data_IF_373803097925
#
_entry.id   IF_373803097925
#
_cell.length_a   1.000
_cell.length_b   1.000
_cell.length_c   1.000
_cell.angle_alpha   90.00
_cell.angle_beta   90.00
_cell.angle_gamma   90.00
#
_symmetry.space_group_name_H-M   'P 1'
#
loop_
_entity.id
_entity.type
_entity.pdbx_description
1 polymer ?
#
# COMPACT_ATOMS: atom_id res chain seq x y z
N UNK A 1 -3.00 33.56 -20.14
CA UNK A 1 -2.19 31.88 -19.59
C UNK A 1 -3.63 31.06 -18.95
N UNK A 2 -4.79 31.62 -18.16
CA UNK A 2 -5.53 30.63 -17.61
C UNK A 2 -6.14 29.80 -18.53
N UNK A 3 -6.29 30.09 -19.46
CA UNK A 3 -6.83 28.66 -20.69
C UNK A 3 -6.42 27.27 -20.07
N UNK A 4 -4.63 26.82 -19.83
CA UNK A 4 -4.03 25.94 -19.62
C UNK A 4 -4.63 25.05 -18.42
N UNK A 5 -4.90 26.28 -17.15
CA UNK A 5 -5.06 25.49 -16.02
C UNK A 5 -6.57 24.98 -16.12
N UNK A 6 -7.46 26.19 -16.66
CA UNK A 6 -9.10 25.07 -16.78
C UNK A 6 -9.41 24.15 -17.84
N UNK A 7 -8.17 24.12 -18.60
CA UNK A 7 -8.60 22.56 -19.29
C UNK A 7 -7.73 21.46 -19.25
N UNK A 8 -6.81 22.05 -18.37
CA UNK A 8 -6.01 20.54 -17.36
C UNK A 8 -7.45 19.94 -15.89
N UNK A 9 -7.83 20.79 -15.48
CA UNK A 9 -9.10 20.76 -14.64
C UNK A 9 -10.08 20.16 -15.27
N UNK A 10 -10.61 20.40 -16.39
CA UNK A 10 -11.71 19.79 -17.12
C UNK A 10 -11.34 18.54 -17.43
N UNK A 11 -10.22 18.09 -17.75
CA UNK A 11 -9.88 16.68 -17.79
C UNK A 11 -9.72 15.87 -16.73
N UNK A 12 -8.93 16.51 -16.10
CA UNK A 12 -8.96 15.84 -14.47
C UNK A 12 -10.27 15.48 -14.14
N UNK A 13 -11.05 16.22 -14.03
CA UNK A 13 -12.84 16.23 -13.64
C UNK A 13 -13.23 15.08 -14.63
N UNK A 14 -13.26 15.34 -15.77
CA UNK A 14 -13.74 14.12 -16.95
C UNK A 14 -12.58 12.86 -16.14
N UNK A 15 -11.27 12.64 -16.09
CA UNK A 15 -10.62 11.64 -15.74
C UNK A 15 -11.43 10.65 -14.53
N UNK A 16 -11.71 11.47 -13.91
CA UNK A 16 -12.30 11.41 -12.20
C UNK A 16 -13.46 10.96 -12.12
N UNK A 17 -14.50 11.14 -13.03
CA UNK A 17 -15.68 10.69 -13.08
C UNK A 17 -15.87 9.38 -13.90
N UNK A 18 -16.30 8.29 -13.17
CA UNK A 18 -16.19 6.93 -13.26
C UNK A 18 -15.27 6.55 -12.27
N UNK A 19 -14.29 6.90 -11.91
CA UNK A 19 -13.66 6.13 -10.84
C UNK A 19 -14.26 5.50 -10.01
N UNK A 20 -14.17 4.40 -9.44
CA UNK A 20 -15.14 3.63 -8.26
C UNK A 20 -13.82 2.99 -7.64
N UNK A 21 -13.97 2.80 -6.32
CA UNK A 21 -13.33 1.79 -5.34
C UNK A 21 -13.93 0.64 -5.25
N UNK A 22 -13.69 -0.53 -6.04
CA UNK A 22 -14.48 -1.62 -6.47
C UNK A 22 -14.22 -2.23 -5.17
N UNK A 23 -13.13 -1.80 -3.54
CA UNK A 23 -12.92 -2.50 -2.49
C UNK A 23 -11.62 -2.99 -2.18
N UNK A 24 -10.78 -2.16 -2.60
CA UNK A 24 -9.16 -1.85 -2.03
C UNK A 24 -8.94 -2.25 -1.10
N UNK A 25 -9.72 -1.60 -0.06
CA UNK A 25 -9.51 -1.93 1.42
C UNK A 25 -9.57 -3.23 1.82
N UNK A 26 -10.99 -4.11 1.01
CA UNK A 26 -11.05 -5.23 1.79
C UNK A 26 -10.12 -6.28 1.23
N UNK A 27 -9.78 -6.07 0.30
CA UNK A 27 -8.35 -7.03 -0.52
C UNK A 27 -7.18 -6.87 0.35
N UNK A 28 -6.54 -5.30 0.44
CA UNK A 28 -5.62 -5.76 1.85
C UNK A 28 -5.76 -6.25 2.95
N UNK A 29 -6.88 -6.25 3.94
CA UNK A 29 -7.58 -6.73 4.75
C UNK A 29 -7.30 -8.48 4.72
N UNK A 30 -7.94 -8.83 3.44
CA UNK A 30 -7.45 -9.87 3.51
C UNK A 30 -6.24 -10.64 3.26
N UNK A 31 -5.61 -10.01 2.39
CA UNK A 31 -3.87 -9.94 2.44
C UNK A 31 -3.22 -10.30 3.66
N UNK A 32 -3.45 -9.21 4.48
CA UNK A 32 -2.75 -9.20 5.61
C UNK A 32 -2.95 -10.58 7.07
N UNK A 33 -4.64 -10.63 7.01
CA UNK A 33 -5.20 -11.80 7.75
C UNK A 33 -5.28 -12.88 6.92
N UNK A 34 -4.98 -13.65 5.55
CA UNK A 34 -5.05 -14.47 5.28
C UNK A 34 -3.67 -15.13 4.46
N UNK A 35 -3.41 -14.02 4.02
CA UNK A 35 -2.40 -14.64 2.80
C UNK A 35 -1.02 -14.61 3.71
N UNK A 36 -0.78 -13.51 3.74
CA UNK A 36 0.78 -12.91 4.98
C UNK A 36 0.93 -14.19 5.87
N UNK A 37 -0.60 -14.65 6.60
CA UNK A 37 0.44 -15.77 7.89
C UNK A 37 0.34 -17.07 7.02
N UNK A 38 -0.09 -17.42 5.75
CA UNK A 38 0.12 -18.46 5.21
C UNK A 38 1.58 -18.52 4.44
N UNK A 39 1.69 -17.44 4.10
CA UNK A 39 3.14 -17.19 3.24
C UNK A 39 4.05 -17.17 4.56
N UNK A 40 4.05 -16.97 5.92
CA UNK A 40 4.76 -17.15 6.72
C UNK A 40 5.45 -18.70 7.50
N UNK A 41 3.72 -19.50 7.52
CA UNK A 41 3.75 -20.54 7.15
C UNK A 41 4.55 -21.42 6.58
N UNK A 42 4.34 -21.23 5.24
CA UNK A 42 5.33 -21.97 4.28
C UNK A 42 6.87 -21.93 4.01
N UNK A 43 6.84 -20.68 4.93
CA UNK A 43 8.52 -20.00 5.15
C UNK A 43 9.58 -21.02 6.22
N UNK A 44 8.23 -20.67 7.69
CA UNK A 44 8.75 -21.71 8.76
C UNK A 44 9.00 -23.15 7.94
N UNK A 45 7.88 -24.20 7.22
CA UNK A 45 8.02 -24.80 6.85
C UNK A 45 9.39 -25.71 6.09
N UNK A 46 9.49 -24.68 5.11
CA UNK A 46 10.81 -24.74 4.29
C UNK A 46 11.85 -24.93 5.32
N UNK A 47 11.68 -23.96 6.09
CA UNK A 47 13.45 -23.42 7.21
C UNK A 47 13.61 -25.04 7.64
N UNK A 48 12.85 -25.69 8.00
CA UNK A 48 12.16 -26.92 9.10
C UNK A 48 12.75 -28.16 7.87
N UNK A 49 12.50 -28.06 6.81
CA UNK A 49 12.13 -29.17 6.10
C UNK A 49 14.59 -29.08 5.61
N UNK A 50 14.75 -27.79 5.47
CA UNK A 50 16.34 -27.32 5.39
C UNK A 50 16.82 -28.14 6.61
N UNK A 51 16.73 -27.72 7.39
CA UNK A 51 17.58 -28.13 8.57
C UNK A 51 17.22 -29.56 8.68
N UNK A 52 15.75 -30.38 8.68
CA UNK A 52 15.97 -31.62 8.69
C UNK A 52 16.52 -32.35 7.46
N UNK A 53 16.94 -32.05 6.37
CA UNK A 53 17.05 -32.71 5.13
C UNK A 53 19.07 -32.33 5.01
N UNK A 54 19.59 -31.32 5.77
CA UNK A 54 21.16 -31.21 5.86
C UNK A 54 21.47 -31.96 7.21
N UNK A 55 20.88 -32.37 7.99
CA UNK A 55 21.39 -33.14 9.61
C UNK A 55 22.46 -32.54 9.80
N UNK A 56 22.21 -30.73 9.91
CA UNK A 56 23.27 -30.05 10.51
C UNK A 56 22.44 -29.51 12.04
N UNK A 57 24.03 -29.35 12.87
CA UNK A 57 22.93 -28.42 14.01
C UNK A 57 22.72 -27.18 14.15
N UNK A 58 22.21 -27.33 13.28
CA UNK A 58 21.57 -25.46 13.09
C UNK A 58 21.12 -24.62 14.46
N UNK A 59 21.53 -23.53 14.98
CA UNK A 59 20.85 -22.85 15.60
C UNK A 59 19.84 -22.17 15.59
N UNK A 60 18.71 -22.58 16.36
CA UNK A 60 17.23 -22.49 16.12
C UNK A 60 17.21 -20.53 15.80
N UNK A 61 17.96 -20.06 15.90
CA UNK A 61 18.13 -18.38 15.67
C UNK A 61 18.50 -18.19 14.05
N UNK A 62 19.39 -19.38 13.86
CA UNK A 62 19.68 -19.52 12.21
C UNK A 62 18.59 -20.02 11.33
N UNK A 63 17.71 -20.74 11.95
CA UNK A 63 16.38 -21.52 11.39
C UNK A 63 15.70 -20.12 11.23
N UNK A 64 15.15 -19.73 12.37
CA UNK A 64 14.34 -18.50 12.67
C UNK A 64 14.76 -17.06 11.43
N UNK A 65 15.55 -16.82 11.36
CA UNK A 65 16.60 -16.32 10.05
C UNK A 65 15.87 -16.38 9.14
N UNK A 66 16.08 -17.32 8.36
CA UNK A 66 15.95 -17.88 7.14
C UNK A 66 14.52 -18.58 7.26
N UNK A 67 13.85 -18.82 7.83
CA UNK A 67 12.47 -18.87 7.82
C UNK A 67 11.44 -17.26 7.61
N UNK A 68 12.10 -16.40 8.50
CA UNK A 68 11.54 -15.07 8.05
C UNK A 68 12.30 -14.57 6.50
N UNK A 69 13.48 -15.00 6.34
CA UNK A 69 13.71 -14.45 4.93
C UNK A 69 13.41 -15.30 3.88
N UNK A 70 12.68 -16.37 3.84
CA UNK A 70 12.40 -16.97 3.00
C UNK A 70 10.63 -16.45 2.89
N UNK A 71 10.24 -16.39 4.38
CA UNK A 71 9.21 -15.95 3.62
C UNK A 71 9.01 -14.46 3.65
N UNK A 72 9.97 -13.76 3.69
CA UNK A 72 9.37 -12.31 2.98
C UNK A 72 10.05 -11.99 2.00
N UNK A 73 11.14 -12.89 1.21
CA UNK A 73 10.78 -13.00 -0.41
C UNK A 73 9.71 -13.41 -0.87
N UNK A 74 8.84 -14.47 -0.51
CA UNK A 74 7.63 -15.01 -0.98
C UNK A 74 6.61 -14.31 -0.74
N UNK A 75 6.94 -13.08 0.35
CA UNK A 75 5.57 -12.29 0.28
C UNK A 75 5.97 -10.64 -0.33
N UNK A 76 7.56 -10.62 -0.54
CA UNK A 76 7.55 -9.44 -1.96
C UNK A 76 6.61 -10.32 -3.41
N UNK A 77 7.44 -11.18 -3.69
CA UNK A 77 7.07 -12.06 -4.94
C UNK A 77 4.92 -11.87 -5.26
N UNK A 78 4.65 -12.66 -4.34
CA UNK A 78 3.21 -12.66 -4.26
C UNK A 78 2.53 -11.29 -3.77
N UNK A 79 2.95 -10.51 -3.15
CA UNK A 79 2.20 -9.39 -2.33
C UNK A 79 2.43 -8.81 -4.12
N UNK A 80 3.21 -8.90 -4.89
CA UNK A 80 3.54 -7.46 -6.08
C UNK A 80 1.96 -8.50 -7.36
N UNK A 81 2.43 -9.78 -7.04
CA UNK A 81 1.74 -10.84 -7.73
C UNK A 81 0.05 -10.55 -7.64
N UNK A 82 0.13 -10.19 -6.40
CA UNK A 82 -1.56 -9.93 -5.94
C UNK A 82 -2.27 -8.57 -5.73
N UNK A 83 -1.41 -7.54 -5.71
CA UNK A 83 -1.48 -5.92 -5.66
C UNK A 83 -1.51 -6.17 -7.22
N UNK A 84 -0.99 -6.50 -8.46
CA UNK A 84 -1.11 -6.42 -9.72
C UNK A 84 -2.60 -7.28 -10.43
N UNK A 85 -2.95 -8.07 -9.61
CA UNK A 85 -4.23 -8.81 -9.90
C UNK A 85 -5.35 -8.99 -9.19
N UNK A 86 -5.13 -8.71 -7.65
CA UNK A 86 -6.48 -8.86 -7.27
C UNK A 86 -6.46 -6.89 -6.30
N UNK A 87 -6.01 -6.45 -6.97
CA UNK A 87 -5.96 -4.58 -6.17
C UNK A 87 -6.06 -3.66 -7.35
N UNK A 88 -5.12 -3.74 -8.39
CA UNK A 88 -4.99 -2.87 -9.68
C UNK A 88 -6.40 -2.98 -10.17
N UNK A 89 -6.94 -4.30 -10.35
CA UNK A 89 -8.43 -4.14 -10.95
C UNK A 89 -9.48 -3.32 -9.97
N UNK A 90 -9.39 -3.83 -8.69
CA UNK A 90 -9.93 -3.19 -8.12
C UNK A 90 -10.68 -1.48 -8.84
N UNK A 91 -10.10 -1.02 -8.99
CA UNK A 91 -9.69 0.67 -9.24
C UNK A 91 -10.23 0.40 -11.55
N UNK A 92 -11.42 0.86 -11.40
CA UNK A 92 -12.32 1.26 -12.60
C UNK A 92 -12.65 2.65 -12.84
N UNK A 93 -12.15 3.09 -14.17
CA UNK A 93 -11.60 2.56 -15.53
C UNK A 93 -9.88 3.60 -14.83
N UNK A 94 -8.77 1.78 -15.68
CA UNK A 94 -7.71 1.86 -15.52
C UNK A 94 -7.39 3.43 -16.54
N UNK A 95 -7.57 4.68 -16.00
CA UNK A 95 -7.04 5.98 -16.54
C UNK A 95 -5.51 6.23 -16.23
N UNK A 96 -4.85 7.17 -17.03
CA UNK A 96 -3.68 7.63 -16.64
C UNK A 96 -4.03 8.79 -15.37
N UNK A 97 -2.90 8.81 -14.43
CA UNK A 97 -3.46 9.47 -12.89
C UNK A 97 -4.27 10.86 -13.04
N UNK A 98 -5.01 10.80 -12.39
CA UNK A 98 -5.74 12.23 -12.55
C UNK A 98 -4.61 13.00 -12.12
N UNK A 99 -3.41 12.69 -10.94
CA UNK A 99 -2.74 14.05 -10.20
C UNK A 99 -1.68 14.14 -11.33
N UNK A 100 -1.69 13.63 -12.61
CA UNK A 100 -0.71 13.67 -13.61
C UNK A 100 -1.24 15.12 -14.41
N UNK A 101 -2.28 15.15 -14.86
CA UNK A 101 -3.21 15.74 -15.34
C UNK A 101 -3.18 17.18 -14.75
N UNK A 102 -3.73 17.43 -13.73
CA UNK A 102 -3.42 18.69 -12.24
C UNK A 102 -2.29 19.74 -12.15
N UNK A 103 -2.61 20.97 -11.95
CA UNK A 103 -1.63 21.54 -12.20
C UNK A 103 -0.88 21.04 -10.39
N UNK A 104 0.41 21.20 -10.20
CA UNK A 104 1.24 21.42 -9.38
C UNK A 104 0.82 21.63 -7.90
N UNK A 105 0.17 22.75 -7.70
CA UNK A 105 -0.61 23.54 -6.71
C UNK A 105 -1.48 23.09 -6.76
N UNK A 106 -2.80 22.38 -7.54
CA UNK A 106 -4.29 21.93 -7.55
C UNK A 106 -4.27 20.87 -6.93
N UNK A 107 -2.83 19.68 -7.38
CA UNK A 107 -2.44 18.14 -6.77
C UNK A 107 -2.37 18.52 -5.33
N UNK A 108 -1.54 19.99 -4.48
CA UNK A 108 -0.79 20.01 -3.67
C UNK A 108 -2.05 20.37 -2.32
N UNK A 109 -3.09 21.55 -3.22
CA UNK A 109 -4.48 21.58 -2.61
C UNK A 109 -5.21 20.02 -2.08
N UNK A 110 -5.67 19.50 -3.17
CA UNK A 110 -6.52 18.18 -3.23
C UNK A 110 -5.63 17.16 -1.69
N UNK A 111 -4.76 17.48 -2.10
CA UNK A 111 -3.34 16.14 -1.22
C UNK A 111 -3.50 16.96 0.18
N UNK A 112 -3.65 17.98 0.23
CA UNK A 112 -4.16 18.86 1.61
C UNK A 112 -5.35 18.31 2.43
N UNK A 113 -6.54 18.74 1.05
CA UNK A 113 -7.53 18.31 1.45
C UNK A 113 -8.14 16.59 2.15
N UNK A 114 -7.53 15.97 0.94
CA UNK A 114 -7.38 14.28 1.30
C UNK A 114 -7.00 14.01 2.54
N UNK A 115 -5.54 14.34 3.11
CA UNK A 115 -4.97 14.50 4.64
C UNK A 115 -5.61 15.32 5.50
N UNK A 116 -6.83 16.08 5.42
CA UNK A 116 -7.57 17.10 6.15
C UNK A 116 -7.05 18.24 6.93
N UNK A 117 -6.11 18.45 6.13
CA UNK A 117 -4.90 19.40 6.20
C UNK A 117 -5.90 20.77 5.80
N UNK A 118 -6.56 20.96 5.01
CA UNK A 118 -7.58 21.93 4.70
C UNK A 118 -8.86 21.13 4.44
N UNK A 119 -9.82 22.08 4.28
CA UNK A 119 -11.47 21.92 4.37
C UNK A 119 -11.98 21.57 2.74
N UNK A 120 -12.75 20.14 2.58
CA UNK A 120 -13.16 20.10 1.40
C UNK A 120 -13.67 21.10 0.81
N UNK A 121 -13.27 21.35 -0.51
CA UNK A 121 -14.37 22.17 -1.46
C UNK A 121 -15.29 21.70 -2.12
N UNK A 122 -16.41 22.08 -2.13
CA UNK A 122 -17.67 21.38 -2.81
C UNK A 122 -17.69 20.77 -4.35
N UNK A 123 -16.64 21.91 -5.07
CA UNK A 123 -16.17 21.88 -6.79
C UNK A 123 -15.39 20.99 -6.79
N UNK A 124 -14.33 20.67 -5.89
CA UNK A 124 -13.22 19.74 -6.13
C UNK A 124 -13.40 17.96 -5.52
N UNK A 125 -14.93 18.35 -4.92
CA UNK A 125 -15.06 16.70 -4.89
C UNK A 125 -14.69 15.44 -5.52
N UNK A 126 -15.29 15.35 -6.46
CA UNK A 126 -15.00 14.55 -7.41
C UNK A 126 -13.53 14.20 -8.15
N UNK A 127 -13.02 15.32 -8.26
CA UNK A 127 -11.59 15.15 -8.27
C UNK A 127 -10.65 14.91 -7.39
N UNK A 128 -11.04 15.31 -6.05
CA UNK A 128 -10.22 14.89 -4.95
C UNK A 128 -10.62 13.67 -4.34
N UNK A 129 -11.95 12.68 -4.67
CA UNK A 129 -11.91 11.41 -4.87
C UNK A 129 -11.50 10.35 -5.68
N UNK A 130 -11.27 11.18 -6.81
CA UNK A 130 -10.15 10.29 -7.82
C UNK A 130 -8.95 9.99 -7.68
N UNK A 131 -8.40 11.50 -7.21
CA UNK A 131 -7.33 11.38 -6.75
C UNK A 131 -7.34 10.48 -5.35
N UNK A 132 -7.74 10.42 -4.45
CA UNK A 132 -7.68 9.79 -3.07
C UNK A 132 -7.69 7.67 -3.53
N UNK A 133 -9.11 7.60 -4.67
CA UNK A 133 -8.46 6.45 -4.61
C UNK A 133 -7.45 6.08 -5.45
N UNK A 134 -6.85 6.71 -6.58
CA UNK A 134 -5.15 6.38 -7.17
C UNK A 134 -4.17 6.10 -6.20
N UNK A 135 -4.77 7.02 -4.77
CA UNK A 135 -3.21 6.79 -3.71
C UNK A 135 -3.96 5.48 -3.01
N UNK A 136 -4.78 5.24 -2.74
CA UNK A 136 -5.45 3.99 -2.13
C UNK A 136 -5.05 2.80 -2.85
N UNK A 137 -4.75 2.82 -3.95
CA UNK A 137 -4.71 2.07 -4.83
C UNK A 137 -2.85 1.55 -4.61
N UNK A 138 -2.16 2.77 -4.93
CA UNK A 138 -0.49 2.94 -4.56
C UNK A 138 -0.09 2.47 -3.63
N UNK A 139 -0.93 3.07 -2.30
CA UNK A 139 -0.54 2.64 -0.92
C UNK A 139 -1.07 0.98 -0.68
N UNK A 140 -1.82 0.49 -1.45
CA UNK A 140 -2.07 -0.94 -1.42
C UNK A 140 -0.42 -1.95 -1.83
N UNK A 141 -0.80 -1.40 -3.16
CA UNK A 141 0.61 -1.93 -3.62
C UNK A 141 1.57 -2.29 -2.48
N UNK A 142 1.87 -1.08 -1.96
CA UNK A 142 3.41 -0.41 -1.14
C UNK A 142 3.16 -1.45 0.34
N UNK A 143 2.10 -1.46 0.58
CA UNK A 143 1.78 -1.61 1.90
C UNK A 143 2.11 -3.67 1.69
N UNK A 144 1.50 -4.27 0.54
CA UNK A 144 1.27 -5.35 0.28
C UNK A 144 3.07 -6.15 -0.01
N UNK A 145 3.89 -5.78 -0.40
CA UNK A 145 5.79 -5.41 -0.42
C UNK A 145 5.97 -4.99 0.80
N UNK A 146 6.14 -4.18 1.13
CA UNK A 146 6.42 -3.05 2.75
C UNK A 146 6.92 -4.47 3.40
N UNK A 147 5.46 -5.53 3.80
CA UNK A 147 5.89 -6.65 4.78
C UNK A 147 6.73 -7.18 4.78
N UNK A 148 7.18 -7.72 3.32
CA UNK A 148 7.96 -8.44 3.08
C UNK A 148 9.97 -8.33 3.57
N UNK A 149 9.73 -6.75 3.12
CA UNK A 149 10.95 -5.89 3.49
C UNK A 149 11.01 -6.41 5.05
N UNK A 150 9.69 -6.02 5.70
CA UNK A 150 10.09 -6.13 7.05
C UNK A 150 10.64 -7.63 7.43
N UNK A 151 10.46 -8.71 7.12
CA UNK A 151 10.45 -9.78 7.48
C UNK A 151 11.76 -10.03 7.37
N UNK A 152 12.35 -10.00 5.84
CA UNK A 152 14.10 -10.22 5.58
C UNK A 152 15.10 -9.01 6.67
N UNK A 153 14.52 -7.98 6.82
CA UNK A 153 15.60 -7.49 7.73
C UNK A 153 15.17 -7.65 9.21
N UNK A 154 13.98 -8.37 9.79
CA UNK A 154 13.85 -8.95 11.03
C UNK A 154 14.27 -10.01 10.39
N UNK A 155 14.80 -10.73 10.05
CA UNK A 155 15.33 -12.42 9.66
C UNK A 155 16.81 -12.04 10.08
N UNK A 156 17.64 -10.74 9.27
CA UNK A 156 18.92 -10.14 9.40
C UNK A 156 19.25 -10.00 10.64
N UNK A 157 18.26 -9.63 11.88
CA UNK A 157 18.90 -9.32 13.28
C UNK A 157 19.24 -10.99 13.54
N UNK A 158 19.08 -11.89 13.30
CA UNK A 158 19.53 -13.31 13.68
C UNK A 158 20.58 -13.49 13.17
N UNK A 159 21.31 -12.72 11.87
CA UNK A 159 22.79 -13.38 11.36
C UNK A 159 23.65 -12.66 11.56
N UNK A 160 24.22 -13.42 12.69
CA UNK A 160 25.39 -12.84 13.45
C UNK A 160 25.95 -11.86 14.28
N UNK A 161 26.69 -11.43 15.12
CA UNK A 161 27.13 -10.67 15.85
C UNK A 161 27.32 -9.04 15.26
N UNK A 162 28.14 -8.87 13.94
CA UNK A 162 28.88 -7.41 13.44
C UNK A 162 27.60 -6.69 12.73
N UNK A 163 26.39 -7.10 12.33
CA UNK A 163 25.72 -6.16 11.71
C UNK A 163 24.39 -6.24 12.40
N UNK A 164 24.09 -7.00 13.50
CA UNK A 164 22.74 -7.48 14.26
C UNK A 164 22.31 -5.83 14.10
N UNK A 165 23.22 -4.71 14.97
CA UNK A 165 22.54 -3.27 15.19
C UNK A 165 21.91 -2.72 13.32
N UNK A 166 22.61 -3.11 12.65
CA UNK A 166 22.15 -2.13 11.60
C UNK A 166 20.82 -3.10 11.00
N UNK A 167 20.56 -4.09 11.10
CA UNK A 167 19.30 -5.08 10.85
C UNK A 167 18.05 -4.67 11.45
N UNK A 168 19.12 -4.47 13.03
CA UNK A 168 17.83 -3.75 13.88
C UNK A 168 17.06 -2.29 13.37
N UNK A 169 18.33 -1.41 13.09
CA UNK A 169 18.07 0.11 12.45
C UNK A 169 17.14 -0.34 11.33
N UNK A 170 17.32 -1.07 10.21
CA UNK A 170 16.28 -1.29 9.10
C UNK A 170 15.50 -1.76 9.50
N UNK A 171 14.87 -2.74 10.33
CA UNK A 171 13.89 -3.70 10.74
C UNK A 171 12.83 -2.32 11.06
N UNK A 172 13.40 -1.53 12.47
CA UNK A 172 12.81 -0.78 13.15
C UNK A 172 12.48 0.52 11.81
N UNK A 173 12.89 1.45 11.20
CA UNK A 173 12.79 2.08 9.81
C UNK A 173 11.38 1.66 9.36
N UNK A 174 11.47 0.21 8.84
CA UNK A 174 10.78 -0.03 7.79
C UNK A 174 9.30 -0.20 7.97
N UNK A 175 9.26 -0.87 10.11
CA UNK A 175 7.94 -0.82 10.81
C UNK A 175 7.11 0.58 10.55
N UNK A 176 8.01 1.57 11.18
CA UNK A 176 7.76 2.84 11.26
C UNK A 176 7.13 3.23 10.20
N UNK A 177 7.63 3.24 8.93
CA UNK A 177 7.48 3.62 7.52
C UNK A 177 5.61 2.52 7.31
N UNK A 178 5.90 1.37 7.52
CA UNK A 178 4.59 1.03 7.68
C UNK A 178 3.60 1.35 8.50
N UNK A 179 3.87 1.72 9.68
CA UNK A 179 2.89 2.13 10.33
C UNK A 179 2.44 3.62 9.67
N UNK A 180 2.79 4.40 9.26
CA UNK A 180 2.65 5.50 8.70
C UNK A 180 1.96 5.42 7.49
N UNK A 181 2.58 4.12 6.89
CA UNK A 181 1.54 4.06 5.23
C UNK A 181 0.44 3.46 5.52
N UNK A 182 0.11 2.66 6.78
CA UNK A 182 -1.32 2.18 7.52
C UNK A 182 -2.04 3.46 8.00
N UNK A 183 -1.83 4.65 8.63
CA UNK A 183 -2.03 5.71 8.79
C UNK A 183 -2.71 5.97 7.43
N UNK A 184 -2.10 6.48 6.76
CA UNK A 184 -1.94 7.15 5.28
C UNK A 184 -3.52 6.45 4.72
N UNK A 185 -3.20 5.19 4.82
CA UNK A 185 -4.48 4.46 4.06
C UNK A 185 -5.55 4.77 4.56
N UNK A 186 -5.82 4.41 6.04
CA UNK A 186 -6.90 4.73 7.20
C UNK A 186 -7.46 6.05 6.74
N UNK A 187 -6.99 7.19 6.97
CA UNK A 187 -7.10 8.67 6.30
C UNK A 187 -7.46 9.11 4.63
N UNK A 188 -6.89 7.84 3.85
CA UNK A 188 -7.84 7.94 2.14
C UNK A 188 -8.84 7.05 2.42
N UNK A 189 -9.36 6.28 3.24
CA UNK A 189 -10.23 5.50 3.12
C UNK A 189 -11.33 6.38 3.92
N UNK A 190 -10.89 6.51 5.02
CA UNK A 190 -11.66 7.86 5.90
C UNK A 190 -12.63 9.07 4.57
N UNK A 191 -11.62 9.89 4.39
CA UNK A 191 -12.02 10.77 3.40
C UNK A 191 -12.76 10.21 2.21
N UNK A 192 -12.64 8.71 1.56
CA UNK A 192 -13.62 7.88 0.55
C UNK A 192 -14.97 8.22 1.13
N UNK A 193 -14.97 7.31 2.82
CA UNK A 193 -16.52 7.40 3.10
C UNK A 193 -17.23 8.56 2.93
N UNK A 194 -16.28 9.82 3.89
CA UNK A 194 -16.65 11.11 4.08
C UNK A 194 -17.49 11.71 3.23
N UNK A 195 -16.93 11.42 1.74
CA UNK A 195 -17.37 12.58 0.60
C UNK A 195 -18.29 11.56 0.24
N UNK A 196 -18.96 10.39 0.02
CA UNK A 196 -19.21 9.25 -0.92
C UNK A 196 -20.91 10.07 -0.58
N UNK A 197 -21.55 10.86 0.23
CA UNK A 197 -23.02 11.47 0.22
C UNK A 197 -22.80 12.73 -0.61
N UNK A 198 -21.75 13.24 -0.67
CA UNK A 198 -21.90 14.75 -1.74
C UNK A 198 -22.34 14.28 -2.81
N UNK A 199 -21.56 13.09 -3.18
CA UNK A 199 -22.13 12.31 -4.98
C UNK A 199 -23.80 12.17 -5.44
N UNK A 200 -24.14 11.65 -3.87
CA UNK A 200 -25.25 10.74 -4.08
C UNK A 200 -26.80 11.97 -3.70
N UNK A 201 -26.45 13.57 -3.28
CA UNK A 201 -26.91 14.73 -3.14
C UNK A 201 -27.08 15.78 -4.14
N UNK A 202 -26.48 15.41 -5.22
CA UNK A 202 -25.96 16.10 -6.07
C UNK A 202 -26.81 15.55 -7.81
N UNK A 203 -27.16 14.86 -8.01
CA UNK A 203 -28.15 14.04 -8.80
C UNK A 203 -29.42 14.09 -8.37
N UNK A 204 -30.09 14.86 -7.58
CA UNK A 204 -31.47 15.18 -7.07
C UNK A 204 -31.66 16.51 -7.13
#
# INVERSE_FOLDING_TARGET
MTDDRSTKWARAERAALGLADGGVGVAVRRYYTTVTPVILLIGVAVAVIVVLVFDEPVAWTTTASGALQVSGILTLVYGFVYASKKVNPLVTPDRASVNILLHKDDSRSIRKQINGAAPVQDDQVVVARGVAIQMLQGLALQLSIANGQLMIFAGGIYLGSTFRLFWALLALVSACLLVVMIWHFRKTQRFLKDTEPALVSGDM
#
